data_IF_610746439860
#
_entry.id   IF_610746439860
#
_cell.length_a   1.000
_cell.length_b   1.000
_cell.length_c   1.000
_cell.angle_alpha   90.00
_cell.angle_beta   90.00
_cell.angle_gamma   90.00
#
_symmetry.space_group_name_H-M   'P 1'
#
loop_
_entity.id
_entity.type
_entity.pdbx_description
1 polymer ?
#
# COMPACT_ATOMS: atom_id res chain seq x y z
N UNK A 1 24.72 -0.34 0.96
CA UNK A 1 24.63 -1.60 1.33
C UNK A 1 23.50 -1.98 0.28
N UNK A 2 23.24 -2.88 -0.43
CA UNK A 2 22.06 -3.13 -1.54
C UNK A 2 21.20 -3.19 -0.46
N UNK A 3 20.43 -2.43 -0.95
CA UNK A 3 18.62 -3.44 -0.12
C UNK A 3 18.01 -4.44 -0.11
N UNK A 4 17.39 -5.06 0.96
CA UNK A 4 17.27 -6.28 1.53
C UNK A 4 16.08 -6.69 -0.13
N UNK A 5 16.56 -7.85 -0.87
CA UNK A 5 15.38 -7.96 -1.87
C UNK A 5 13.57 -7.99 -1.63
N UNK A 6 12.96 -7.94 -2.30
CA UNK A 6 11.45 -7.47 -1.17
C UNK A 6 10.92 -8.89 -1.80
N UNK A 7 11.58 -9.32 -2.67
CA UNK A 7 11.29 -10.95 -3.35
C UNK A 7 11.47 -12.14 -1.75
N UNK A 8 12.36 -11.80 -1.22
CA UNK A 8 12.19 -12.47 0.05
C UNK A 8 11.61 -12.61 1.16
N UNK A 9 10.41 -11.22 0.98
CA UNK A 9 9.55 -10.85 2.32
C UNK A 9 8.45 -11.02 1.86
N UNK A 10 7.76 -11.91 2.36
CA UNK A 10 6.34 -12.62 2.79
C UNK A 10 5.14 -11.54 2.72
N UNK A 11 4.54 -10.84 2.30
CA UNK A 11 3.66 -9.44 2.88
C UNK A 11 2.48 -9.78 2.34
N UNK A 12 2.01 -11.23 1.87
CA UNK A 12 0.25 -11.72 1.75
C UNK A 12 -0.34 -11.70 3.30
N UNK A 13 -1.59 -11.16 2.91
CA UNK A 13 -2.31 -10.94 4.51
C UNK A 13 -2.78 -9.78 4.37
N UNK A 14 -3.69 -9.46 5.87
CA UNK A 14 -3.91 -8.01 6.20
C UNK A 14 -2.59 -7.35 6.99
N UNK A 15 -2.91 -6.05 6.59
CA UNK A 15 -2.24 -4.75 7.37
C UNK A 15 -3.19 -3.62 7.94
N UNK A 16 -2.74 -2.94 8.89
CA UNK A 16 -3.37 -2.10 9.45
C UNK A 16 -2.17 -0.52 8.86
N UNK A 17 -3.34 0.57 7.97
CA UNK A 17 -2.55 1.41 7.87
C UNK A 17 -3.33 2.48 8.30
N UNK A 18 -2.45 3.55 8.77
CA UNK A 18 -2.63 4.80 9.50
C UNK A 18 -2.95 5.91 8.07
N UNK A 19 -4.05 6.43 7.53
CA UNK A 19 -4.02 7.09 6.59
C UNK A 19 -4.34 8.41 7.78
N UNK A 20 -3.60 9.40 7.51
CA UNK A 20 -3.60 10.85 8.42
C UNK A 20 -5.00 11.64 8.09
N UNK A 21 -5.58 11.70 9.07
CA UNK A 21 -6.80 12.10 9.33
C UNK A 21 -8.27 11.53 8.46
N UNK A 22 -7.74 10.52 8.74
CA UNK A 22 -8.54 9.13 8.48
C UNK A 22 -8.48 7.76 9.58
N UNK A 23 -9.59 7.68 9.37
CA UNK A 23 -8.99 6.11 10.84
C UNK A 23 -8.07 5.03 10.48
N UNK A 24 -7.51 4.46 11.14
CA UNK A 24 -6.81 3.74 10.78
C UNK A 24 -7.61 2.57 9.82
N UNK A 25 -6.89 1.85 9.12
CA UNK A 25 -7.68 1.24 7.51
C UNK A 25 -6.87 -0.01 7.26
N UNK A 26 -7.92 -1.33 7.26
CA UNK A 26 -6.93 -2.63 7.11
C UNK A 26 -7.39 -2.95 4.99
N UNK A 27 -5.71 -3.13 4.96
CA UNK A 27 -5.51 -3.57 3.37
C UNK A 27 -5.27 -5.27 3.44
N UNK A 28 -5.79 -5.66 2.28
CA UNK A 28 -5.09 -7.01 1.96
C UNK A 28 -4.18 -6.84 1.06
N UNK A 29 -3.16 -7.35 1.39
CA UNK A 29 -2.13 -7.88 0.21
C UNK A 29 -2.16 -9.26 -0.45
N UNK A 30 -1.88 -9.32 -1.92
CA UNK A 30 -2.25 -10.21 -2.36
C UNK A 30 -0.67 -10.19 -3.55
N UNK A 31 -0.38 -11.50 -3.72
CA UNK A 31 0.99 -11.47 -5.07
C UNK A 31 0.28 -11.71 -6.10
N UNK A 32 0.07 -11.17 -7.38
CA UNK A 32 0.01 -11.44 -8.41
C UNK A 32 0.86 -10.65 -8.93
N UNK A 33 1.03 -11.92 -10.78
CA UNK A 33 1.87 -11.99 -11.46
C UNK A 33 3.49 -11.06 -10.69
N UNK A 34 3.99 -11.50 -9.83
CA UNK A 34 5.47 -10.79 -9.41
C UNK A 34 5.15 -9.39 -8.67
N UNK A 35 3.89 -9.07 -9.10
CA UNK A 35 3.76 -8.02 -7.91
C UNK A 35 3.20 -8.03 -6.38
N UNK A 36 2.95 -7.22 -5.64
CA UNK A 36 2.14 -6.80 -4.46
C UNK A 36 1.06 -6.06 -4.66
N UNK A 37 -0.11 -6.35 -4.63
CA UNK A 37 -1.37 -5.60 -4.73
C UNK A 37 -2.19 -5.33 -3.55
N UNK A 38 -1.78 -4.33 -3.02
CA UNK A 38 -2.78 -3.73 -1.69
C UNK A 38 -4.20 -3.27 -1.98
N UNK A 39 -5.37 -4.12 -1.23
CA UNK A 39 -6.80 -3.44 -1.76
C UNK A 39 -7.46 -3.47 -0.45
N UNK A 40 -7.99 -1.90 -0.36
CA UNK A 40 -8.34 -1.54 0.91
C UNK A 40 -9.97 -2.54 1.38
N UNK A 41 -9.25 -2.96 2.76
CA UNK A 41 -10.39 -4.15 3.50
C UNK A 41 -11.34 -3.08 4.04
N UNK A 42 -10.69 -2.19 4.85
CA UNK A 42 -11.63 -0.92 5.17
C UNK A 42 -11.16 -0.13 4.51
N UNK A 43 -12.63 1.06 4.08
CA UNK A 43 -11.61 2.23 3.09
C UNK A 43 -12.42 3.09 3.73
N UNK A 44 -11.72 4.00 2.76
CA UNK A 44 -12.44 5.88 3.27
C UNK A 44 -12.94 6.19 2.04
N UNK A 45 -13.56 8.08 2.50
CA UNK A 45 -14.28 8.76 1.18
C UNK A 45 -13.28 8.66 0.36
N UNK A 46 -12.04 8.32 0.04
CA UNK A 46 -11.42 9.05 -1.12
C UNK A 46 -10.54 7.49 -1.80
N UNK A 47 -10.90 6.45 -1.32
CA UNK A 47 -10.77 5.18 -1.33
C UNK A 47 -11.05 4.18 -0.96
N UNK A 48 -12.30 3.56 -1.25
CA UNK A 48 -13.66 2.87 -0.61
C UNK A 48 -13.20 1.50 -0.77
N UNK A 49 -13.64 0.80 0.13
CA UNK A 49 -13.01 -0.77 0.47
C UNK A 49 -13.65 -1.67 -0.82
N UNK A 50 -12.97 -2.24 -0.98
CA UNK A 50 -12.40 -3.39 -2.63
C UNK A 50 -11.73 -2.67 -3.68
N UNK A 51 -11.46 -1.42 -3.39
CA UNK A 51 -10.87 -0.81 -4.28
C UNK A 51 -9.12 -1.34 -3.83
N UNK A 52 -8.14 -1.10 -5.01
CA UNK A 52 -6.47 -0.89 -5.30
C UNK A 52 -6.17 0.44 -4.07
N UNK A 53 -5.26 0.33 -2.97
CA UNK A 53 -4.69 1.44 -2.90
C UNK A 53 -3.34 1.82 -3.41
N UNK A 54 -2.87 1.02 -3.61
CA UNK A 54 -1.39 0.33 -3.91
C UNK A 54 -0.81 -0.57 -4.54
N UNK A 55 0.12 -0.63 -5.45
CA UNK A 55 0.37 -2.08 -6.17
C UNK A 55 2.06 -2.06 -7.06
N UNK A 56 3.07 -2.71 -6.08
CA UNK A 56 4.34 -2.59 -6.45
C UNK A 56 4.67 -3.88 -6.99
N UNK A 57 6.10 -4.05 -7.43
CA UNK A 57 7.10 -4.75 -8.35
C UNK A 57 7.69 -5.32 -7.31
N UNK A 58 7.08 -6.36 -6.89
CA UNK A 58 7.48 -7.46 -5.60
C UNK A 58 9.43 -7.68 -5.53
N UNK A 59 9.97 -7.43 -6.52
CA UNK A 59 11.11 -7.53 -6.68
C UNK A 59 12.26 -6.06 -6.59
N UNK A 60 11.24 -5.09 -7.04
CA UNK A 60 12.24 -3.74 -7.36
C UNK A 60 11.49 -2.54 -6.09
N UNK A 61 10.39 -3.08 -5.37
CA UNK A 61 9.58 -2.17 -5.04
C UNK A 61 8.66 -1.15 -6.09
N UNK A 62 9.24 -0.74 -6.71
CA UNK A 62 8.72 0.18 -7.90
C UNK A 62 7.15 0.15 -8.13
N UNK A 63 6.10 1.02 -8.07
CA UNK A 63 4.79 0.77 -7.96
C UNK A 63 4.14 2.09 -8.24
N UNK A 64 2.59 2.01 -8.36
CA UNK A 64 1.77 3.20 -8.14
C UNK A 64 0.92 2.84 -6.70
N UNK A 65 0.19 4.19 -6.42
CA UNK A 65 -0.45 4.47 -5.56
C UNK A 65 -1.81 5.13 -5.62
N UNK A 66 -2.88 4.46 -5.33
CA UNK A 66 -4.37 5.16 -6.24
C UNK A 66 -4.50 6.18 -5.10
N UNK A 67 -4.73 7.75 -5.62
CA UNK A 67 -5.52 8.68 -4.68
C UNK A 67 -6.82 9.18 -6.46
N UNK A 68 -7.87 9.66 -4.82
CA UNK A 68 -8.86 9.94 -5.57
C UNK A 68 -9.27 11.47 -4.56
N UNK A 69 -10.09 12.59 -5.51
CA UNK A 69 -11.06 13.51 -4.31
C UNK A 69 -11.91 12.57 -3.49
N UNK A 70 -12.65 13.41 -2.05
CA UNK A 70 -13.55 13.09 -1.92
C UNK A 70 -15.27 12.18 -2.58
N UNK A 71 -15.40 11.64 -2.62
CA UNK A 71 -17.02 10.07 -3.19
C UNK A 71 -16.23 9.57 -3.91
N UNK A 72 -14.55 9.51 -4.23
CA UNK A 72 -14.20 8.48 -4.88
C UNK A 72 -13.47 9.45 -6.32
N UNK A 73 -13.97 10.48 -6.03
CA UNK A 73 -13.98 11.35 -7.59
C UNK A 73 -12.60 11.46 -8.57
N UNK A 74 -12.90 11.33 -9.61
CA UNK A 74 -11.56 11.17 -10.40
C UNK A 74 -9.97 10.06 -10.01
N UNK A 75 -10.43 8.66 -9.70
CA UNK A 75 -9.38 8.46 -9.25
C UNK A 75 -8.24 8.26 -10.46
N UNK A 76 -7.24 7.97 -9.36
CA UNK A 76 -5.81 8.08 -11.05
C UNK A 76 -5.13 6.96 -9.82
N UNK A 77 -4.05 6.59 -10.68
CA UNK A 77 -2.70 6.30 -10.19
C UNK A 77 -1.42 7.51 -9.89
N UNK A 78 -0.63 7.60 -9.35
CA UNK A 78 0.74 7.90 -8.87
C UNK A 78 1.90 7.48 -8.83
N UNK A 79 2.68 7.26 -9.50
CA UNK A 79 4.43 6.84 -9.10
C UNK A 79 4.21 6.87 -7.69
N UNK A 80 4.61 5.69 -7.38
CA UNK A 80 4.75 5.51 -6.11
C UNK A 80 6.13 4.02 -5.85
N UNK A 81 6.71 4.11 -4.53
CA UNK A 81 7.53 2.61 -4.03
C UNK A 81 7.07 2.15 -2.70
N UNK A 82 7.33 0.72 -2.88
CA UNK A 82 7.47 0.13 -1.04
C UNK A 82 8.52 -0.01 -0.59
N UNK A 83 8.65 0.39 0.23
CA UNK A 83 10.00 0.39 1.27
C UNK A 83 9.02 -0.88 2.52
N UNK A 84 10.40 -1.85 2.78
CA UNK A 84 10.28 -3.05 3.38
C UNK A 84 10.99 -1.89 5.41
N UNK A 85 10.38 -1.63 6.09
CA UNK A 85 10.87 -1.30 7.22
C UNK A 85 11.35 -2.47 8.43
N UNK A 86 10.87 -3.27 8.78
CA UNK A 86 10.88 -4.64 9.06
C UNK A 86 9.86 -5.91 8.70
N UNK A 87 9.70 -7.07 9.49
CA UNK A 87 9.23 -8.03 8.73
C UNK A 87 7.41 -7.82 8.89
N UNK A 88 6.88 -7.24 9.96
CA UNK A 88 5.98 -6.83 10.55
C UNK A 88 5.21 -5.23 10.11
N UNK A 89 6.47 -4.30 9.39
CA UNK A 89 6.38 -2.93 9.37
C UNK A 89 6.47 -2.62 7.76
N UNK A 90 5.80 -1.98 7.13
CA UNK A 90 6.26 -1.14 5.52
C UNK A 90 5.50 -0.09 5.32
N UNK A 91 6.35 0.60 4.17
CA UNK A 91 5.83 1.94 4.37
C UNK A 91 5.16 1.74 2.78
N UNK A 92 4.46 2.42 2.23
CA UNK A 92 3.94 2.92 0.76
C UNK A 92 4.21 4.44 0.88
N UNK A 93 5.08 5.06 -0.27
CA UNK A 93 5.32 6.33 -0.95
C UNK A 93 4.83 6.56 -1.73
N UNK A 94 3.61 7.48 -2.03
CA UNK A 94 3.40 8.14 -3.28
C UNK A 94 3.76 9.32 -3.32
N UNK A 95 4.33 9.47 -4.75
CA UNK A 95 5.59 10.43 -4.51
C UNK A 95 4.59 11.59 -5.11
N UNK A 96 5.11 13.02 -4.66
CA UNK A 96 4.97 14.32 -4.03
C UNK A 96 3.53 14.36 -3.37
N UNK A 97 3.04 13.12 -2.84
CA UNK A 97 1.80 13.26 -2.24
C UNK A 97 1.59 12.93 -0.70
N UNK A 98 2.31 11.88 -0.13
CA UNK A 98 2.68 11.20 1.27
C UNK A 98 3.09 10.22 0.91
N UNK A 99 2.98 9.50 2.72
CA UNK A 99 3.24 8.00 2.72
C UNK A 99 2.55 7.56 4.05
N UNK A 100 1.95 6.76 3.56
CA UNK A 100 0.96 5.62 4.84
C UNK A 100 2.16 4.70 5.17
N UNK A 101 2.22 4.31 6.34
CA UNK A 101 2.81 2.88 7.39
C UNK A 101 1.75 2.15 7.49
N UNK A 102 2.15 1.10 7.20
CA UNK A 102 1.79 -0.27 7.76
C UNK A 102 1.88 -0.94 8.82
N UNK A 103 1.44 -2.07 9.46
CA UNK A 103 1.26 -2.75 10.41
C UNK A 103 0.98 -4.28 10.52
N UNK A 104 1.35 -5.24 11.03
CA UNK A 104 0.67 -6.32 11.60
C UNK A 104 0.15 -6.03 12.42
N UNK A 105 -1.14 -6.47 12.71
CA UNK A 105 -1.64 -6.80 14.05
C UNK A 105 -0.41 -7.80 15.15
N UNK A 106 -0.48 -8.00 15.91
CA UNK A 106 0.51 -8.45 16.83
C UNK A 106 -0.17 -9.75 17.33
#
# INVERSE_FOLDING_TARGET
MPAAPFAANRLEGEWIGNYHGHFEEVIRIDSIQGRWVATKVTGDDNVPAGEVTWRADATTGKGEGQIAGEGFTQPRFVPGHLEILSPDRIAFHWREVGRVEYRRDD
#
